data_IF_087478926856
#
_entry.id   IF_087478926856
#
_cell.length_a   1.000
_cell.length_b   1.000
_cell.length_c   1.000
_cell.angle_alpha   90.00
_cell.angle_beta   90.00
_cell.angle_gamma   90.00
#
_symmetry.space_group_name_H-M   'P 1'
#
loop_
_entity.id
_entity.type
_entity.pdbx_description
1 polymer ?
#
# COMPACT_ATOMS: atom_id res chain seq x y z
N UNK A 1 -16.99 13.96 -11.54
CA UNK A 1 -16.33 12.88 -11.54
C UNK A 1 -17.15 11.79 -10.34
N UNK A 2 -17.73 10.81 -10.88
CA UNK A 2 -18.76 10.09 -10.14
C UNK A 2 -17.57 9.08 -9.23
N UNK A 3 -18.01 9.15 -8.23
CA UNK A 3 -17.18 8.12 -7.67
C UNK A 3 -18.08 6.54 -6.82
N UNK A 4 -17.27 5.45 -7.46
CA UNK A 4 -17.89 4.31 -7.22
C UNK A 4 -17.90 3.90 -5.22
N UNK A 5 -18.98 3.03 -5.06
CA UNK A 5 -19.00 2.88 -3.31
C UNK A 5 -18.07 1.72 -3.18
N UNK A 6 -17.51 2.30 -1.80
CA UNK A 6 -16.82 1.38 -0.70
C UNK A 6 -17.08 1.43 0.45
N UNK A 7 -16.74 0.58 1.38
CA UNK A 7 -16.69 0.59 2.76
C UNK A 7 -15.62 0.30 3.17
N UNK A 8 -14.94 1.26 4.03
CA UNK A 8 -13.79 0.90 5.49
C UNK A 8 -14.51 0.54 5.90
N UNK A 9 -14.00 -0.62 6.88
CA UNK A 9 -14.20 -1.43 8.21
C UNK A 9 -12.62 -1.05 8.93
N UNK A 10 -13.01 -0.77 10.01
CA UNK A 10 -11.74 -0.07 10.85
C UNK A 10 -12.14 -0.91 12.23
N UNK A 11 -10.94 -1.69 13.15
CA UNK A 11 -10.69 -1.86 14.44
C UNK A 11 -9.88 -1.11 15.15
N UNK A 12 -10.39 -0.26 16.12
CA UNK A 12 -9.74 0.45 16.74
C UNK A 12 -9.65 0.16 18.41
N UNK A 13 -9.30 1.13 19.02
CA UNK A 13 -9.01 1.27 20.79
C UNK A 13 -9.29 -0.22 21.23
N UNK A 14 -8.10 -0.83 20.29
CA UNK A 14 -7.59 -1.93 21.23
C UNK A 14 -7.39 -2.38 22.56
N UNK A 15 -7.72 -3.02 23.62
CA UNK A 15 -7.13 -2.55 25.37
C UNK A 15 -7.29 -4.23 25.74
N UNK A 16 -6.50 -4.66 26.42
CA UNK A 16 -6.96 -6.07 27.23
C UNK A 16 -6.54 -6.26 28.62
N UNK A 17 -8.10 -6.32 29.55
CA UNK A 17 -7.52 -6.19 30.88
C UNK A 17 -7.81 -8.17 31.19
N UNK A 18 -6.40 -8.53 31.61
CA UNK A 18 -6.80 -9.61 32.26
C UNK A 18 -6.49 -9.67 34.19
N UNK A 19 -7.57 -10.60 34.59
CA UNK A 19 -7.29 -10.56 35.85
C UNK A 19 -6.39 -11.16 36.38
N UNK A 20 -6.19 -10.79 37.52
CA UNK A 20 -4.70 -11.50 38.24
C UNK A 20 -5.20 -12.76 38.43
N UNK A 21 -5.75 -13.34 38.85
CA UNK A 21 -6.29 -14.71 39.04
C UNK A 21 -5.85 -15.24 38.01
N UNK A 22 -5.87 -15.36 36.23
CA UNK A 22 -5.77 -15.39 34.88
C UNK A 22 -4.51 -15.31 35.21
N UNK A 23 -3.50 -15.06 35.57
CA UNK A 23 -2.68 -14.72 35.61
C UNK A 23 -1.49 -16.04 36.10
N UNK A 24 -2.03 -16.05 37.60
CA UNK A 24 -1.71 -17.43 38.11
C UNK A 24 -1.43 -18.59 37.92
N UNK A 25 -2.82 -18.88 37.08
CA UNK A 25 -2.96 -20.12 35.73
C UNK A 25 -1.87 -20.40 34.73
N UNK A 26 -0.87 -19.60 34.40
CA UNK A 26 -0.39 -19.29 33.18
C UNK A 26 1.24 -19.47 33.80
N UNK A 27 1.71 -19.39 34.93
CA UNK A 27 3.58 -19.27 35.49
C UNK A 27 3.01 -19.68 37.07
N UNK A 28 3.76 -20.70 37.50
CA UNK A 28 4.23 -21.01 38.77
C UNK A 28 5.94 -20.35 38.51
N UNK A 29 5.81 -19.41 39.29
CA UNK A 29 7.30 -18.55 39.23
C UNK A 29 7.22 -16.90 38.62
N UNK A 30 7.62 -15.98 39.86
CA UNK A 30 8.00 -14.68 40.16
C UNK A 30 8.46 -14.34 38.15
N UNK A 31 8.24 -13.46 37.83
CA UNK A 31 8.34 -12.52 36.79
C UNK A 31 7.04 -12.10 35.98
N UNK A 32 5.94 -11.25 36.65
CA UNK A 32 5.13 -10.87 36.42
C UNK A 32 4.76 -9.17 35.66
N UNK A 33 5.46 -9.88 34.57
CA UNK A 33 5.99 -8.55 33.57
C UNK A 33 6.02 -8.84 31.75
N UNK A 34 5.04 -8.02 31.15
CA UNK A 34 5.48 -7.74 29.69
C UNK A 34 5.40 -8.61 28.64
N UNK A 35 4.78 -9.70 28.80
CA UNK A 35 4.25 -10.97 27.64
C UNK A 35 3.54 -9.65 26.29
N UNK A 36 4.18 -9.13 25.32
CA UNK A 36 2.97 -8.69 24.17
C UNK A 36 2.04 -9.76 23.98
N UNK A 37 0.98 -9.00 23.98
CA UNK A 37 -0.45 -9.56 23.56
C UNK A 37 -0.75 -9.29 22.56
N UNK A 38 -1.12 -10.26 21.22
CA UNK A 38 -1.03 -10.54 19.58
C UNK A 38 -2.72 -10.51 19.52
N UNK A 39 -3.66 -9.60 18.38
CA UNK A 39 -4.37 -10.10 18.39
C UNK A 39 -4.44 -10.63 16.68
N UNK A 40 -5.29 -11.50 16.62
CA UNK A 40 -5.13 -12.20 15.06
C UNK A 40 -6.66 -11.39 14.68
N UNK A 41 -6.81 -10.41 13.50
CA UNK A 41 -8.28 -10.10 12.87
C UNK A 41 -8.46 -10.52 11.41
N UNK A 42 -9.18 -11.44 11.70
CA UNK A 42 -10.32 -12.33 10.54
C UNK A 42 -11.36 -12.31 9.89
N UNK A 43 -11.78 -11.65 8.86
CA UNK A 43 -12.52 -11.47 7.83
C UNK A 43 -12.56 -12.38 6.73
N UNK A 44 -13.69 -13.01 6.32
CA UNK A 44 -14.09 -14.19 5.63
C UNK A 44 -13.62 -13.43 4.50
N UNK A 45 -12.72 -13.92 3.15
CA UNK A 45 -12.37 -13.51 1.89
C UNK A 45 -11.04 -12.27 1.91
N UNK A 46 -10.51 -12.11 3.33
CA UNK A 46 -9.51 -11.01 3.35
C UNK A 46 -8.23 -11.33 4.24
N UNK A 47 -7.11 -11.15 3.62
CA UNK A 47 -5.91 -11.61 4.43
C UNK A 47 -5.99 -11.24 5.88
N UNK A 48 -5.39 -12.77 7.01
CA UNK A 48 -5.43 -11.95 8.12
C UNK A 48 -4.39 -10.93 8.60
N UNK A 49 -5.19 -10.14 9.45
CA UNK A 49 -4.47 -8.88 9.86
C UNK A 49 -3.63 -9.26 11.50
N UNK A 50 -2.44 -8.92 12.21
CA UNK A 50 -2.15 -9.52 13.10
C UNK A 50 -1.09 -7.71 13.63
N UNK A 51 -1.56 -7.76 15.03
CA UNK A 51 -1.58 -6.08 15.61
C UNK A 51 -1.23 -6.58 17.48
N UNK A 52 -0.30 -5.78 17.53
CA UNK A 52 -0.30 -5.91 19.41
C UNK A 52 -1.54 -5.21 19.76
N UNK A 53 -1.87 -6.22 21.38
CA UNK A 53 -2.78 -5.01 21.86
C UNK A 53 -2.21 -4.92 23.33
N UNK A 54 -2.24 -3.88 24.11
CA UNK A 54 -1.76 -2.79 24.99
C UNK A 54 -2.57 -3.31 25.94
N UNK A 55 -2.14 -3.65 27.27
CA UNK A 55 -2.66 -4.44 28.50
C UNK A 55 -3.13 -3.25 29.43
N UNK A 56 -4.06 -3.13 29.77
CA UNK A 56 -4.54 -1.83 30.65
C UNK A 56 -4.61 -2.51 31.94
N UNK A 57 -4.10 -1.59 33.12
CA UNK A 57 -3.56 -2.15 34.18
C UNK A 57 -4.53 -1.33 34.93
N UNK A 58 -4.91 0.12 34.73
CA UNK A 58 -5.87 0.39 35.01
C UNK A 58 -7.31 0.69 34.63
N UNK A 59 -8.59 1.06 35.58
CA UNK A 59 -10.28 0.69 35.59
C UNK A 59 -10.04 2.55 34.59
N UNK A 60 -9.60 3.30 35.00
CA UNK A 60 -9.67 4.72 34.33
C UNK A 60 -9.57 4.85 33.20
N UNK A 61 -8.25 4.37 32.74
CA UNK A 61 -7.73 4.64 31.62
C UNK A 61 -8.31 4.08 30.18
N UNK A 62 -9.10 4.85 29.41
CA UNK A 62 -9.92 4.70 28.34
C UNK A 62 -8.57 4.54 27.28
N UNK A 63 -8.97 3.08 26.64
CA UNK A 63 -8.06 3.01 25.12
C UNK A 63 -8.59 4.27 24.02
N UNK A 64 -7.01 4.74 23.42
CA UNK A 64 -7.63 6.40 22.67
C UNK A 64 -8.50 5.70 21.63
N UNK A 65 -9.66 6.78 21.32
CA UNK A 65 -10.59 6.76 20.72
C UNK A 65 -10.62 7.15 19.20
N UNK A 66 -9.21 7.55 18.79
CA UNK A 66 -8.73 7.74 17.97
C UNK A 66 -7.66 6.97 16.88
N UNK A 67 -7.29 5.91 17.95
CA UNK A 67 -6.38 4.72 17.42
C UNK A 67 -7.17 3.59 16.64
N UNK A 68 -6.52 3.82 15.18
CA UNK A 68 -6.75 2.57 14.55
C UNK A 68 -5.98 1.35 14.54
N UNK A 69 -5.93 0.58 14.62
CA UNK A 69 -5.39 -0.71 14.81
C UNK A 69 -5.24 -1.68 14.01
N UNK A 70 -6.64 -1.72 13.25
CA UNK A 70 -6.55 -2.87 11.69
C UNK A 70 -7.57 -2.20 10.70
N UNK A 71 -7.36 -1.89 9.77
CA UNK A 71 -8.28 -1.81 8.70
C UNK A 71 -8.80 -2.73 7.37
N UNK A 72 -9.95 -2.73 7.03
CA UNK A 72 -10.65 -3.50 5.67
C UNK A 72 -11.28 -2.88 4.56
N UNK A 73 -11.07 -2.65 3.88
CA UNK A 73 -11.50 -1.85 2.27
C UNK A 73 -12.61 -3.09 1.59
N UNK A 74 -13.68 -3.03 1.16
CA UNK A 74 -15.10 -3.48 1.24
C UNK A 74 -15.18 -3.18 -0.49
N UNK A 75 -15.58 -3.29 -1.13
CA UNK A 75 -16.08 -3.34 -2.33
C UNK A 75 -17.10 -3.99 -2.67
N UNK A 76 -18.42 -3.13 -3.40
CA UNK A 76 -20.09 -3.91 -3.56
C UNK A 76 -19.60 -5.42 -3.25
N UNK A 77 -18.88 -6.28 -4.38
CA UNK A 77 -19.10 -7.83 -4.57
C UNK A 77 -18.44 -8.12 -3.10
N UNK A 78 -17.58 -7.77 -2.81
CA UNK A 78 -17.00 -8.30 -1.18
C UNK A 78 -17.99 -8.12 -0.04
N UNK A 79 -18.83 -7.25 0.00
CA UNK A 79 -19.97 -7.14 0.86
C UNK A 79 -21.14 -8.32 0.28
N UNK A 80 -21.47 -8.05 -0.88
CA UNK A 80 -22.36 -9.09 -1.26
C UNK A 80 -21.97 -10.75 -1.21
N UNK A 81 -20.71 -11.12 -1.04
CA UNK A 81 -20.08 -12.66 -0.79
C UNK A 81 -20.33 -12.50 0.69
N UNK A 82 -20.05 -11.49 1.67
CA UNK A 82 -19.91 -11.29 3.32
C UNK A 82 -21.52 -11.69 3.63
N UNK A 83 -22.31 -11.09 3.01
CA UNK A 83 -24.11 -10.76 3.02
C UNK A 83 -24.40 -12.54 2.34
N UNK A 84 -23.79 -12.81 1.76
CA UNK A 84 -24.56 -14.28 0.94
C UNK A 84 -24.59 -15.52 1.93
N UNK A 85 -25.52 -16.41 2.02
CA UNK A 85 -25.68 -17.63 3.29
C UNK A 85 -24.91 -18.56 2.91
N UNK A 86 -24.17 -19.29 3.84
CA UNK A 86 -23.10 -20.23 3.54
C UNK A 86 -23.57 -21.48 3.52
N UNK A 87 -22.83 -22.13 1.99
CA UNK A 87 -23.23 -23.31 1.71
C UNK A 87 -23.05 -24.51 2.89
N UNK A 88 -23.93 -25.33 3.53
CA UNK A 88 -23.64 -26.51 4.73
C UNK A 88 -23.48 -26.13 5.62
N UNK A 89 -24.20 -25.72 6.95
CA UNK A 89 -24.18 -25.28 8.17
C UNK A 89 -23.48 -24.57 8.40
N UNK A 90 -22.33 -23.52 7.55
CA UNK A 90 -22.22 -22.03 8.11
C UNK A 90 -22.87 -21.33 8.18
N UNK A 91 -23.10 -20.55 9.69
CA UNK A 91 -23.33 -19.32 10.01
C UNK A 91 -22.79 -18.45 9.71
N UNK A 92 -23.63 -17.01 9.06
CA UNK A 92 -23.01 -15.99 8.43
C UNK A 92 -22.21 -15.39 8.69
N UNK A 93 -21.32 -14.81 8.13
CA UNK A 93 -20.17 -14.31 7.75
C UNK A 93 -19.35 -13.52 9.21
N UNK A 94 -18.59 -13.66 9.81
CA UNK A 94 -18.22 -12.99 10.72
C UNK A 94 -16.59 -12.49 11.02
N UNK A 95 -16.98 -11.10 11.44
CA UNK A 95 -15.23 -10.46 11.88
C UNK A 95 -15.12 -11.65 13.27
N UNK A 96 -13.70 -11.90 13.25
CA UNK A 96 -13.40 -12.57 14.17
C UNK A 96 -12.15 -11.96 14.69
N UNK A 97 -12.04 -11.66 15.86
CA UNK A 97 -10.85 -11.08 16.77
C UNK A 97 -10.21 -11.82 17.99
N UNK A 98 -9.09 -12.47 17.38
CA UNK A 98 -8.69 -13.51 18.22
C UNK A 98 -7.48 -13.33 19.12
N UNK A 99 -7.68 -13.24 20.17
CA UNK A 99 -6.19 -12.73 21.52
C UNK A 99 -5.31 -13.64 22.07
N UNK A 100 -3.90 -13.76 21.74
CA UNK A 100 -2.73 -14.37 22.00
C UNK A 100 -1.95 -13.94 23.12
N UNK A 101 -1.70 -14.70 23.72
CA UNK A 101 -0.57 -14.59 24.48
C UNK A 101 0.97 -14.93 24.36
N UNK A 102 2.31 -14.70 24.26
CA UNK A 102 3.25 -15.44 24.24
C UNK A 102 4.01 -15.02 22.63
N UNK A 103 5.15 -15.48 22.29
CA UNK A 103 5.48 -15.49 20.96
C UNK A 103 5.56 -16.53 20.12
N UNK A 104 5.10 -16.33 18.99
CA UNK A 104 5.10 -16.94 18.04
C UNK A 104 6.23 -18.09 17.37
N UNK A 105 6.64 -19.12 18.04
CA UNK A 105 7.91 -20.14 17.66
C UNK A 105 8.55 -19.94 16.08
N UNK A 106 9.87 -19.56 16.50
CA UNK A 106 10.54 -19.91 14.74
C UNK A 106 10.99 -21.34 14.42
N UNK A 107 10.96 -21.51 13.52
CA UNK A 107 11.66 -23.50 13.65
C UNK A 107 12.16 -23.89 14.21
N UNK A 108 12.39 -24.87 14.86
CA UNK A 108 12.87 -26.03 15.15
C UNK A 108 12.88 -26.13 16.80
N UNK A 109 12.57 -26.63 17.38
CA UNK A 109 12.79 -27.58 18.77
C UNK A 109 12.12 -26.83 19.93
N UNK A 110 11.08 -26.81 20.50
CA UNK A 110 10.82 -26.45 22.04
C UNK A 110 10.66 -24.99 22.01
N UNK A 111 9.65 -24.36 21.35
CA UNK A 111 9.62 -22.80 21.85
C UNK A 111 7.99 -22.88 22.39
N UNK A 112 7.88 -21.85 23.68
CA UNK A 112 6.56 -21.61 24.09
C UNK A 112 5.42 -21.33 23.44
N UNK A 113 4.66 -22.20 23.63
CA UNK A 113 3.27 -22.02 22.91
C UNK A 113 2.40 -21.04 23.00
N UNK A 114 2.41 -20.17 21.82
CA UNK A 114 1.75 -19.30 21.59
C UNK A 114 -0.06 -19.49 21.81
N UNK A 115 -0.52 -18.95 23.44
CA UNK A 115 -1.56 -19.45 23.63
C UNK A 115 -2.68 -18.80 23.62
N UNK A 116 -4.28 -18.88 23.29
CA UNK A 116 -5.22 -18.44 23.11
C UNK A 116 -5.50 -17.96 24.66
N UNK A 117 -6.35 -16.66 24.31
CA UNK A 117 -6.75 -15.78 25.51
C UNK A 117 -8.20 -16.09 25.25
N UNK A 118 -8.40 -15.52 24.47
CA UNK A 118 -10.03 -14.96 23.90
C UNK A 118 -10.33 -15.30 22.83
N UNK A 119 -11.52 -15.08 22.23
CA UNK A 119 -12.50 -14.43 20.71
C UNK A 119 -13.73 -13.73 20.80
N UNK A 120 -13.54 -12.49 20.30
CA UNK A 120 -14.59 -11.47 19.82
C UNK A 120 -15.41 -12.48 18.83
N UNK A 121 -16.50 -12.09 18.83
CA UNK A 121 -16.96 -12.59 17.54
C UNK A 121 -18.24 -11.33 16.92
N UNK A 122 -18.56 -10.96 15.90
CA UNK A 122 -19.18 -9.89 15.34
C UNK A 122 -20.07 -10.61 13.80
N UNK A 123 -21.08 -10.77 14.00
CA UNK A 123 -21.66 -11.63 13.02
C UNK A 123 -21.85 -9.65 12.11
N UNK A 124 -21.78 -10.44 10.53
CA UNK A 124 -21.97 -9.57 9.22
C UNK A 124 -23.86 -9.21 9.14
N UNK A 125 -24.44 -8.60 9.12
CA UNK A 125 -25.43 -8.17 9.13
C UNK A 125 -25.63 -6.91 7.92
N UNK A 126 -27.01 -7.00 7.72
CA UNK A 126 -27.28 -5.62 6.16
C UNK A 126 -26.82 -4.52 6.87
N UNK A 127 -26.62 -4.12 7.72
CA UNK A 127 -26.24 -2.82 8.47
C UNK A 127 -24.93 -2.49 7.50
N UNK A 128 -23.72 -3.35 7.37
CA UNK A 128 -22.90 -3.01 6.35
C UNK A 128 -23.29 -2.69 4.73
N UNK A 129 -24.32 -2.67 4.69
CA UNK A 129 -24.71 -1.97 3.26
C UNK A 129 -25.53 -0.61 3.15
N UNK A 130 -25.76 -0.21 4.38
CA UNK A 130 -26.41 0.74 4.34
C UNK A 130 -25.64 2.58 4.22
N UNK A 131 -24.53 2.07 3.70
CA UNK A 131 -23.56 3.18 2.73
C UNK A 131 -23.38 4.45 3.70
N UNK A 132 -23.64 4.20 5.26
CA UNK A 132 -24.02 5.60 5.74
C UNK A 132 -22.51 4.88 7.07
N UNK A 133 -22.35 5.72 7.85
CA UNK A 133 -21.20 5.60 9.38
C UNK A 133 -21.98 4.96 10.12
N UNK A 134 -21.69 4.07 10.75
CA UNK A 134 -21.57 3.21 11.40
C UNK A 134 -21.23 2.61 12.31
N UNK A 135 -21.32 2.58 13.63
CA UNK A 135 -20.67 1.76 15.24
C UNK A 135 -21.35 0.53 15.54
N UNK A 136 -20.42 -0.73 14.83
CA UNK A 136 -21.15 -1.69 15.16
C UNK A 136 -20.81 -2.35 17.01
N UNK A 137 -19.81 -1.83 17.13
CA UNK A 137 -19.10 -1.92 18.55
C UNK A 137 -18.67 -1.33 19.02
N UNK A 138 -18.75 -0.56 20.30
CA UNK A 138 -17.76 -0.12 21.19
C UNK A 138 -17.97 -0.72 22.84
N UNK A 139 -16.59 -0.78 23.33
CA UNK A 139 -16.59 -0.80 24.91
C UNK A 139 -15.79 -2.04 25.21
N UNK A 140 -16.09 -2.19 26.19
CA UNK A 140 -15.34 -3.46 27.12
C UNK A 140 -16.24 -5.09 26.50
N UNK A 141 -15.22 -5.89 26.31
CA UNK A 141 -16.33 -7.46 26.24
C UNK A 141 -15.56 -8.69 26.90
N UNK A 142 -15.99 -9.15 27.51
CA UNK A 142 -15.40 -10.61 27.80
C UNK A 142 -15.27 -11.70 26.94
N UNK A 143 -14.01 -11.62 26.45
CA UNK A 143 -13.06 -12.97 25.42
C UNK A 143 -13.02 -14.31 25.95
N UNK A 144 -13.34 -14.29 26.75
CA UNK A 144 -12.63 -16.11 27.64
C UNK A 144 -13.88 -17.13 27.95
N UNK A 145 -13.63 -18.18 27.68
CA UNK A 145 -14.56 -19.16 28.69
C UNK A 145 -14.79 -19.14 29.78
N UNK A 146 -15.45 -18.65 30.39
CA UNK A 146 -16.29 -18.80 31.54
C UNK A 146 -16.74 -19.65 32.16
N UNK A 147 -15.88 -20.70 32.56
CA UNK A 147 -16.53 -22.13 33.33
C UNK A 147 -18.01 -21.22 34.56
N UNK A 148 -19.15 -21.76 34.13
CA UNK A 148 -19.83 -21.32 34.11
C UNK A 148 -20.52 -21.83 36.27
N UNK A 149 -19.24 -22.10 36.60
CA UNK A 149 -19.23 -22.22 38.34
C UNK A 149 -18.19 -21.74 38.85
N UNK A 150 -17.42 -20.69 38.34
CA UNK A 150 -16.35 -19.98 38.82
C UNK A 150 -16.77 -18.65 38.41
N UNK A 151 -17.29 -17.80 40.35
CA UNK A 151 -17.69 -16.15 40.00
C UNK A 151 -16.61 -15.39 39.74
N UNK A 152 -15.10 -15.75 38.81
CA UNK A 152 -14.36 -15.24 38.53
C UNK A 152 -14.28 -14.42 37.25
N UNK A 153 -13.91 -13.23 37.46
CA UNK A 153 -13.83 -12.42 36.16
C UNK A 153 -13.32 -12.93 34.68
N UNK A 154 -13.62 -13.32 33.73
CA UNK A 154 -12.65 -13.43 32.64
C UNK A 154 -12.15 -12.31 32.26
N UNK A 155 -10.83 -12.74 31.47
CA UNK A 155 -10.07 -11.42 29.99
C UNK A 155 -11.29 -10.93 29.29
N UNK A 156 -11.24 -9.68 29.53
CA UNK A 156 -11.73 -8.65 28.94
C UNK A 156 -10.95 -8.13 27.73
N UNK A 157 -11.51 -7.84 26.58
CA UNK A 157 -11.47 -6.70 25.29
C UNK A 157 -11.71 -5.23 25.12
N UNK A 158 -11.34 -4.47 24.49
CA UNK A 158 -11.97 -3.08 24.37
C UNK A 158 -11.76 -3.49 23.05
N UNK A 159 -12.89 -2.74 22.07
CA UNK A 159 -12.52 -2.44 21.08
C UNK A 159 -13.38 -1.74 20.15
N UNK A 160 -13.31 -0.98 19.23
CA UNK A 160 -14.52 -0.25 19.03
C UNK A 160 -14.45 -0.97 17.04
N UNK A 161 -15.29 -1.37 16.50
CA UNK A 161 -15.49 -1.96 15.18
C UNK A 161 -16.58 -0.61 14.97
N UNK A 162 -16.42 -0.02 13.64
CA UNK A 162 -17.05 1.03 12.70
C UNK A 162 -16.31 0.48 11.36
N UNK A 163 -17.87 1.04 10.62
CA UNK A 163 -18.39 1.24 9.05
C UNK A 163 -18.16 2.61 8.79
N UNK A 164 -17.17 3.48 7.89
CA UNK A 164 -17.42 4.14 6.72
C UNK A 164 -17.49 4.02 5.50
N UNK A 165 -18.34 5.26 5.13
CA UNK A 165 -17.88 5.27 3.29
C UNK A 165 -16.83 5.59 3.45
N UNK A 166 -16.18 4.84 1.78
CA UNK A 166 -14.96 5.37 1.51
C UNK A 166 -14.98 5.54 0.35
N UNK A 167 -16.30 6.34 -0.28
CA UNK A 167 -16.04 6.33 -2.14
C UNK A 167 -14.83 6.73 -2.60
N UNK A 168 -14.59 6.09 -3.91
CA UNK A 168 -13.40 5.78 -4.88
C UNK A 168 -13.56 6.39 -6.19
N UNK A 169 -12.92 7.00 -6.82
CA UNK A 169 -12.37 6.92 -8.13
C UNK A 169 -11.78 5.88 -8.86
N UNK A 170 -12.04 5.33 -10.19
CA UNK A 170 -11.49 4.43 -10.33
C UNK A 170 -10.79 5.09 -11.79
N UNK A 171 -9.71 4.86 -11.73
CA UNK A 171 -9.12 5.32 -13.25
C UNK A 171 -8.56 3.90 -14.34
N UNK A 172 -8.30 4.35 -15.30
CA UNK A 172 -8.02 2.96 -16.10
C UNK A 172 -6.93 3.53 -17.23
N UNK A 173 -5.75 3.21 -17.64
CA UNK A 173 -5.13 3.37 -18.57
C UNK A 173 -5.34 2.55 -19.72
N UNK A 174 -5.82 3.19 -20.86
CA UNK A 174 -6.82 2.61 -22.19
C UNK A 174 -5.53 1.78 -22.73
N UNK A 175 -4.21 1.74 -22.88
CA UNK A 175 -3.13 1.32 -23.28
C UNK A 175 -2.08 0.78 -22.58
N UNK A 176 -0.92 0.14 -22.74
CA UNK A 176 0.34 0.38 -22.17
C UNK A 176 0.92 1.99 -22.32
N UNK A 177 1.44 2.22 -20.84
CA UNK A 177 2.00 3.43 -20.48
C UNK A 177 2.76 4.10 -21.21
N UNK A 178 3.69 3.60 -22.28
CA UNK A 178 4.51 3.83 -23.22
C UNK A 178 4.26 4.09 -24.42
N UNK A 179 2.69 3.96 -24.75
CA UNK A 179 2.13 3.93 -26.19
C UNK A 179 1.28 5.54 -25.63
N UNK A 180 1.51 6.50 -24.69
CA UNK A 180 1.10 7.29 -24.56
C UNK A 180 -0.56 7.11 -24.64
N UNK A 181 -1.46 6.24 -23.65
CA UNK A 181 -3.07 6.43 -23.85
C UNK A 181 -3.12 7.24 -23.50
N UNK A 182 -4.87 6.94 -23.88
CA UNK A 182 -5.95 7.93 -22.68
C UNK A 182 -6.53 7.28 -21.60
N UNK A 183 -7.20 7.94 -20.19
CA UNK A 183 -7.00 7.60 -18.86
C UNK A 183 -8.55 7.52 -18.61
N UNK A 184 -8.97 6.75 -18.50
CA UNK A 184 -10.60 6.75 -18.53
C UNK A 184 -10.68 6.36 -16.72
N UNK A 185 -12.05 7.18 -16.68
CA UNK A 185 -12.78 6.68 -15.44
C UNK A 185 -13.59 5.66 -15.71
N UNK A 186 -13.77 4.95 -15.19
CA UNK A 186 -14.72 3.93 -14.57
C UNK A 186 -15.57 4.06 -13.52
N UNK A 187 -17.05 3.95 -14.47
CA UNK A 187 -18.60 4.26 -13.92
C UNK A 187 -19.22 2.80 -14.02
N UNK A 188 -19.06 1.61 -13.62
CA UNK A 188 -19.95 0.83 -14.10
C UNK A 188 -19.38 -0.19 -15.09
N UNK A 189 -20.54 0.05 -16.44
CA UNK A 189 -20.12 -0.71 -17.86
C UNK A 189 -19.25 1.14 -18.39
N UNK A 190 -19.50 2.50 -18.14
CA UNK A 190 -19.40 3.29 -18.70
C UNK A 190 -17.76 3.75 -18.26
N UNK A 191 -16.82 4.10 -19.85
CA UNK A 191 -15.70 4.25 -19.77
C UNK A 191 -15.56 6.19 -20.29
N UNK A 192 -15.64 6.61 -19.56
CA UNK A 192 -15.44 8.13 -19.71
C UNK A 192 -13.80 8.88 -19.72
N UNK A 193 -13.51 9.19 -20.97
CA UNK A 193 -11.85 9.89 -20.96
C UNK A 193 -11.48 11.16 -20.03
N UNK A 194 -10.70 11.53 -19.13
CA UNK A 194 -10.37 12.57 -18.29
C UNK A 194 -8.80 13.20 -18.43
N UNK A 195 -8.11 12.00 -18.69
CA UNK A 195 -6.83 12.46 -19.10
C UNK A 195 -6.29 12.04 -20.59
N UNK A 196 -5.31 12.57 -20.83
CA UNK A 196 -3.96 11.86 -21.63
C UNK A 196 -2.83 11.35 -21.17
N UNK A 197 -2.67 10.54 -21.00
CA UNK A 197 -1.24 10.19 -20.98
C UNK A 197 0.00 10.33 -21.76
N UNK A 198 1.42 11.21 -22.27
CA UNK A 198 2.39 11.46 -23.14
C UNK A 198 3.33 11.00 -22.36
N UNK A 199 3.79 9.99 -23.18
CA UNK A 199 5.23 9.38 -23.00
C UNK A 199 5.82 10.25 -23.58
N UNK A 200 7.16 10.28 -23.04
CA UNK A 200 8.56 10.72 -23.90
C UNK A 200 9.78 10.18 -23.45
N UNK A 201 11.06 9.89 -24.40
CA UNK A 201 12.24 9.60 -23.97
C UNK A 201 13.23 10.91 -24.68
N UNK A 202 13.56 11.18 -23.67
CA UNK A 202 14.87 12.35 -24.37
C UNK A 202 16.05 11.72 -24.46
N UNK A 203 16.32 11.72 -25.86
CA UNK A 203 18.08 11.31 -26.07
C UNK A 203 18.77 12.33 -25.58
N UNK A 204 19.46 12.25 -24.93
CA UNK A 204 20.75 13.10 -24.50
C UNK A 204 21.20 12.81 -26.17
N UNK A 205 21.58 13.93 -27.01
CA UNK A 205 22.28 14.34 -27.97
C UNK A 205 23.42 13.77 -27.50
N UNK A 206 24.36 13.05 -28.01
CA UNK A 206 26.12 12.66 -27.61
C UNK A 206 26.49 13.84 -28.61
N UNK A 207 27.26 14.78 -28.20
CA UNK A 207 27.86 15.83 -28.36
C UNK A 207 29.36 15.74 -27.95
N UNK A 208 30.22 14.25 -28.79
CA UNK A 208 31.37 13.59 -28.51
C UNK A 208 31.99 14.03 -29.93
N UNK A 209 32.81 15.05 -29.93
CA UNK A 209 33.23 15.54 -31.20
C UNK A 209 34.26 14.51 -32.27
N UNK A 210 34.66 13.57 -31.23
CA UNK A 210 35.40 12.57 -32.20
C UNK A 210 34.85 11.35 -32.16
N UNK A 211 33.91 10.94 -32.63
CA UNK A 211 33.12 9.91 -32.87
C UNK A 211 33.00 9.59 -34.11
N UNK A 212 33.38 10.25 -35.29
CA UNK A 212 33.57 10.75 -36.97
C UNK A 212 34.40 9.31 -37.37
N UNK A 213 35.43 9.06 -36.42
CA UNK A 213 36.50 7.90 -37.01
C UNK A 213 35.93 5.97 -37.22
N UNK A 214 34.67 5.45 -36.38
CA UNK A 214 34.52 4.17 -36.70
C UNK A 214 33.48 4.29 -37.38
N UNK A 215 33.34 4.02 -38.17
CA UNK A 215 32.14 3.86 -39.43
C UNK A 215 32.54 2.20 -39.93
N UNK A 216 32.16 1.20 -39.28
CA UNK A 216 32.34 -0.23 -39.24
C UNK A 216 30.96 -1.14 -38.62
N UNK A 217 29.99 -0.84 -39.18
CA UNK A 217 28.78 -2.05 -38.52
C UNK A 217 28.04 -1.49 -37.67
N UNK A 218 27.39 -0.79 -37.78
CA UNK A 218 26.35 -0.08 -36.85
C UNK A 218 24.49 -0.54 -37.38
N UNK A 219 24.26 -1.40 -37.56
CA UNK A 219 22.88 -1.93 -37.60
C UNK A 219 22.57 -2.97 -36.12
N UNK A 220 23.28 -3.32 -35.06
CA UNK A 220 22.72 -4.22 -34.06
C UNK A 220 22.96 -3.69 -32.74
N UNK A 221 24.64 -2.91 -33.10
CA UNK A 221 24.52 -2.20 -31.26
C UNK A 221 23.70 -1.38 -30.99
N UNK A 222 22.92 -0.90 -31.80
CA UNK A 222 22.23 0.97 -31.32
C UNK A 222 20.80 0.13 -30.78
N UNK A 223 20.17 -0.33 -31.66
CA UNK A 223 18.90 -1.05 -31.09
C UNK A 223 19.22 -1.49 -29.46
N UNK A 224 20.47 -2.55 -29.02
CA UNK A 224 20.81 -2.86 -28.26
C UNK A 224 21.00 -2.00 -27.09
N UNK A 225 21.89 -0.93 -27.35
CA UNK A 225 22.21 0.70 -26.67
C UNK A 225 20.33 1.52 -26.26
N UNK A 226 19.79 1.36 -27.54
CA UNK A 226 18.55 2.02 -27.09
C UNK A 226 17.39 0.95 -26.19
N UNK A 227 17.73 -0.20 -26.05
CA UNK A 227 16.94 -1.19 -24.99
C UNK A 227 17.64 -1.00 -23.30
N UNK A 228 18.56 -0.51 -23.35
CA UNK A 228 19.76 -0.35 -22.07
C UNK A 228 19.31 0.86 -21.70
N UNK A 229 19.35 2.04 -22.33
CA UNK A 229 18.93 3.31 -21.61
C UNK A 229 17.57 4.01 -21.37
N UNK A 230 17.11 3.36 -20.01
CA UNK A 230 15.82 3.82 -18.85
C UNK A 230 16.65 4.86 -18.62
N UNK A 231 17.04 5.95 -19.58
CA UNK A 231 17.65 7.13 -18.69
C UNK A 231 16.26 8.54 -19.84
N UNK A 232 15.78 9.70 -19.09
CA UNK A 232 15.72 10.30 -19.75
C UNK A 232 14.10 10.08 -20.03
N UNK A 233 13.36 8.96 -19.37
CA UNK A 233 11.98 9.06 -19.75
C UNK A 233 11.28 10.09 -18.61
N UNK A 234 9.90 10.64 -19.62
CA UNK A 234 9.07 11.72 -18.85
C UNK A 234 7.39 11.08 -18.99
N UNK A 235 6.96 11.24 -17.95
CA UNK A 235 5.21 11.05 -18.19
C UNK A 235 4.91 12.19 -18.17
N UNK A 236 3.88 12.89 -19.19
CA UNK A 236 2.69 14.06 -18.73
C UNK A 236 1.69 13.90 -18.67
N UNK A 237 1.00 13.93 -17.47
CA UNK A 237 -0.89 13.58 -17.96
C UNK A 237 -1.39 15.44 -18.02
N UNK A 238 -2.04 15.05 -19.11
CA UNK A 238 -2.94 16.11 -20.05
C UNK A 238 -4.32 16.24 -19.77
N UNK A 239 -4.93 17.26 -19.26
CA UNK A 239 -6.18 17.23 -18.86
C UNK A 239 -7.23 16.75 -20.65
N UNK A 240 -8.46 17.25 -20.30
CA UNK A 240 -9.02 17.39 -21.36
C UNK A 240 -8.98 18.82 -22.53
N UNK A 241 -8.31 19.38 -21.94
CA UNK A 241 -8.05 20.77 -22.81
C UNK A 241 -6.70 20.34 -23.93
N UNK A 242 -5.88 19.36 -22.93
CA UNK A 242 -4.34 19.74 -23.70
C UNK A 242 -3.26 20.23 -22.79
N UNK A 243 -4.04 20.60 -21.56
CA UNK A 243 -2.97 21.09 -21.14
C UNK A 243 -2.40 20.49 -19.91
N UNK A 244 -1.13 20.07 -19.51
CA UNK A 244 -0.16 19.50 -18.61
C UNK A 244 -0.69 19.79 -17.32
N UNK A 245 -1.69 18.82 -16.42
CA UNK A 245 -1.58 19.03 -15.50
C UNK A 245 -0.93 18.27 -14.21
N UNK A 246 -0.13 17.39 -14.30
CA UNK A 246 0.52 16.55 -13.87
C UNK A 246 2.21 15.67 -14.75
N UNK A 247 3.04 15.75 -14.22
CA UNK A 247 4.23 15.07 -14.93
C UNK A 247 4.70 13.77 -14.09
N UNK A 248 5.91 13.10 -14.41
CA UNK A 248 6.88 12.24 -13.65
C UNK A 248 7.68 12.29 -14.05
N UNK A 249 9.61 12.71 -13.76
CA UNK A 249 10.65 12.66 -14.26
C UNK A 249 11.37 11.96 -13.96
N UNK A 250 11.73 10.79 -14.80
CA UNK A 250 13.40 10.31 -14.10
C UNK A 250 14.30 11.39 -13.57
N UNK A 251 14.61 11.43 -12.20
CA UNK A 251 15.64 12.17 -11.80
C UNK A 251 17.07 10.98 -11.59
N UNK A 252 17.04 10.08 -11.46
CA UNK A 252 17.75 8.97 -10.42
C UNK A 252 17.92 7.82 -12.22
N UNK A 253 18.69 7.78 -13.29
CA UNK A 253 18.50 7.34 -14.28
C UNK A 253 18.99 5.20 -14.06
N UNK A 254 17.68 4.42 -14.23
CA UNK A 254 17.74 3.48 -13.91
C UNK A 254 18.98 2.54 -14.96
N UNK A 255 19.46 2.52 -13.88
CA UNK A 255 21.11 1.73 -14.30
C UNK A 255 21.43 0.39 -13.30
N UNK A 256 22.24 -0.79 -14.37
CA UNK A 256 22.65 -1.50 -13.54
C UNK A 256 23.89 -1.29 -12.41
N UNK A 257 23.56 -1.97 -10.99
CA UNK A 257 24.30 -1.74 -9.85
C UNK A 257 25.86 -2.59 -10.00
N UNK A 258 26.73 -2.27 -9.62
CA UNK A 258 28.14 -2.67 -9.54
C UNK A 258 28.19 -4.43 -9.25
N UNK A 259 28.43 -4.93 -10.32
CA UNK A 259 28.26 -6.52 -9.71
C UNK A 259 27.21 -7.19 -10.63
N UNK A 260 26.09 -6.70 -10.75
CA UNK A 260 24.45 -7.15 -11.08
C UNK A 260 24.65 -6.38 -12.69
N UNK A 261 23.27 -7.39 -13.11
CA UNK A 261 22.58 -6.92 -14.36
C UNK A 261 21.22 -6.53 -13.81
N UNK A 262 21.23 -5.92 -12.81
CA UNK A 262 19.62 -5.49 -12.26
C UNK A 262 19.83 -3.45 -11.89
N UNK A 263 18.50 -3.32 -11.77
CA UNK A 263 19.20 -1.87 -10.39
C UNK A 263 18.81 -2.27 -9.27
N UNK A 264 19.92 -2.78 -8.12
CA UNK A 264 19.81 -2.83 -7.21
C UNK A 264 19.31 -1.71 -6.21
N UNK A 265 19.16 -2.24 -4.54
CA UNK A 265 18.69 -1.51 -3.47
C UNK A 265 19.87 -0.37 -3.94
N UNK A 266 21.52 -0.60 -3.88
CA UNK A 266 22.13 0.26 -3.70
C UNK A 266 22.44 1.23 -4.42
N UNK A 267 21.66 1.49 -5.56
CA UNK A 267 21.23 2.37 -6.28
C UNK A 267 20.31 2.52 -7.25
N UNK A 268 18.87 2.82 -6.10
CA UNK A 268 17.66 2.60 -6.86
C UNK A 268 17.83 3.60 -8.40
N UNK A 269 16.71 3.15 -9.04
CA UNK A 269 16.59 4.36 -9.73
C UNK A 269 14.98 5.92 -9.55
N UNK A 270 15.06 6.81 -9.92
CA UNK A 270 14.18 7.57 -9.09
C UNK A 270 12.96 8.44 -10.14
N UNK A 271 11.84 8.75 -9.99
CA UNK A 271 11.26 9.62 -10.66
C UNK A 271 11.09 11.16 -9.35
N UNK A 272 10.68 11.90 -9.79
CA UNK A 272 10.38 12.81 -9.55
C UNK A 272 8.85 13.10 -9.80
N UNK A 273 7.92 13.12 -8.95
CA UNK A 273 6.64 12.99 -9.45
C UNK A 273 6.44 14.93 -8.98
N UNK A 274 5.75 15.78 -10.08
CA UNK A 274 5.24 17.33 -9.65
C UNK A 274 4.16 17.61 -10.22
N UNK A 275 3.75 18.97 -9.92
CA UNK A 275 2.35 19.72 -10.31
C UNK A 275 2.77 21.00 -11.20
N UNK A 276 1.85 21.73 -12.07
CA UNK A 276 2.35 23.25 -12.14
C UNK A 276 2.30 23.86 -10.93
N UNK A 277 2.92 24.84 -10.80
CA UNK A 277 3.35 25.74 -10.08
C UNK A 277 2.05 26.66 -10.54
N UNK A 278 1.54 27.06 -8.95
CA UNK A 278 0.16 27.58 -9.03
C UNK A 278 0.51 29.22 -9.27
N UNK A 279 1.92 29.98 -8.68
CA UNK A 279 2.38 30.98 -8.88
C UNK A 279 2.69 31.28 -10.11
N UNK A 280 3.35 30.30 -10.76
CA UNK A 280 4.15 30.15 -11.99
C UNK A 280 3.62 29.00 -13.34
N UNK A 281 2.98 29.88 -13.90
CA UNK A 281 2.14 28.70 -14.79
C UNK A 281 2.81 27.39 -15.86
N UNK A 282 4.64 28.03 -15.59
CA UNK A 282 5.50 27.49 -16.58
C UNK A 282 6.50 26.34 -16.09
N UNK A 283 6.29 26.67 -14.80
CA UNK A 283 7.36 25.53 -13.69
C UNK A 283 6.56 24.35 -12.94
N UNK A 284 7.63 23.58 -12.96
CA UNK A 284 7.01 22.57 -11.93
C UNK A 284 7.08 22.58 -10.56
N UNK A 285 6.26 22.54 -10.03
CA UNK A 285 6.37 22.22 -8.48
C UNK A 285 6.38 20.45 -7.79
N UNK A 286 7.65 20.12 -7.29
CA UNK A 286 8.05 18.93 -6.22
C UNK A 286 6.91 18.68 -6.06
N UNK A 287 6.25 17.60 -6.09
CA UNK A 287 5.09 16.82 -5.07
C UNK A 287 5.43 15.32 -4.13
N UNK A 288 6.37 14.78 -5.00
CA UNK A 288 6.87 13.48 -3.99
C UNK A 288 8.08 12.96 -5.19
N UNK A 289 8.51 11.66 -4.44
CA UNK A 289 9.63 11.02 -5.15
C UNK A 289 9.27 9.56 -4.86
N UNK A 290 9.39 9.24 -5.80
CA UNK A 290 9.39 7.26 -6.38
C UNK A 290 10.99 6.75 -6.51
N UNK A 291 11.29 6.06 -5.69
CA UNK A 291 12.27 4.81 -6.05
C UNK A 291 11.81 3.84 -6.23
N UNK A 292 12.54 2.76 -7.65
CA UNK A 292 12.60 2.03 -7.50
C UNK A 292 13.86 1.34 -7.96
N UNK A 293 13.47 -1.00 -7.10
CA UNK A 293 15.17 -1.06 -7.16
C UNK A 293 14.80 -2.59 -7.62
N UNK A 294 15.18 -3.72 -7.87
CA UNK A 294 14.72 -4.99 -8.17
C UNK A 294 15.59 -5.78 -6.86
N UNK A 295 14.46 -6.21 -6.23
CA UNK A 295 15.40 -7.43 -4.83
C UNK A 295 15.28 -8.88 -5.44
N UNK A 296 16.23 -9.28 -5.77
CA UNK A 296 16.64 -11.39 -5.99
C UNK A 296 16.86 -11.34 -4.95
N UNK A 297 15.81 -12.47 -4.35
CA UNK A 297 16.09 -13.75 -3.62
C UNK A 297 15.18 -14.79 -3.61
N UNK A 298 14.67 -15.10 -2.73
CA UNK A 298 13.35 -16.46 -2.70
C UNK A 298 12.36 -16.09 -3.56
N UNK A 299 11.59 -15.06 -3.95
CA UNK A 299 11.06 -14.12 -4.79
C UNK A 299 11.91 -12.96 -5.49
N UNK A 300 11.24 -12.59 -6.79
CA UNK A 300 11.44 -12.24 -8.10
C UNK A 300 11.23 -10.72 -7.47
N UNK A 301 11.28 -9.30 -6.89
CA UNK A 301 10.47 -8.46 -6.79
C UNK A 301 10.73 -7.30 -6.89
N UNK A 302 9.94 -6.19 -7.61
CA UNK A 302 10.39 -4.99 -7.87
C UNK A 302 9.71 -3.80 -6.45
N UNK A 303 10.41 -3.39 -6.09
CA UNK A 303 10.55 -2.62 -4.81
C UNK A 303 10.47 -1.13 -5.42
N UNK A 304 8.82 -0.75 -4.68
CA UNK A 304 8.83 0.75 -4.95
C UNK A 304 8.26 1.34 -3.45
N UNK A 305 9.18 2.43 -3.99
CA UNK A 305 9.54 3.16 -2.65
C UNK A 305 8.77 5.14 -2.53
N UNK A 306 7.70 5.47 -2.25
CA UNK A 306 7.09 6.39 -2.43
C UNK A 306 7.32 7.36 -1.33
N UNK A 307 7.63 8.73 -1.61
CA UNK A 307 8.08 9.42 -0.29
C UNK A 307 7.39 11.09 -0.75
N UNK A 308 6.48 11.64 -0.02
CA UNK A 308 5.82 12.88 0.16
C UNK A 308 6.86 13.48 0.42
N UNK A 309 7.17 14.85 -0.63
CA UNK A 309 7.81 16.18 -0.24
C UNK A 309 7.40 17.00 0.44
N UNK A 310 7.99 17.61 1.73
CA UNK A 310 7.13 18.71 2.40
C UNK A 310 7.30 20.37 1.79
N UNK A 311 6.17 20.70 1.76
CA UNK A 311 6.12 22.40 0.83
C UNK A 311 6.91 23.57 1.89
N UNK A 312 7.44 23.04 3.32
CA UNK A 312 8.13 23.71 4.35
C UNK A 312 9.38 23.97 4.36
N UNK A 313 10.18 25.32 4.91
CA UNK A 313 11.56 25.39 5.26
C UNK A 313 12.64 24.72 5.18
N UNK A 314 11.51 23.52 6.32
CA UNK A 314 12.94 22.55 6.65
C UNK A 314 12.25 21.48 5.54
N UNK A 315 12.96 21.54 4.40
CA UNK A 315 12.89 20.15 3.35
C UNK A 315 12.48 18.23 4.04
N UNK A 316 11.44 18.24 4.67
CA UNK A 316 11.22 17.28 5.34
C UNK A 316 10.73 15.58 3.87
N UNK A 317 10.97 15.00 4.19
CA UNK A 317 10.52 13.61 2.91
C UNK A 317 10.10 13.07 3.96
N UNK A 318 8.64 12.24 3.96
CA UNK A 318 8.05 11.52 4.60
C UNK A 318 7.68 10.55 3.97
N UNK A 319 8.04 9.44 4.18
CA UNK A 319 8.17 7.63 3.65
C UNK A 319 6.42 7.35 3.57
N UNK A 320 5.73 7.54 2.65
CA UNK A 320 4.86 7.02 2.40
C UNK A 320 3.80 5.37 1.85
N UNK A 321 4.74 4.89 1.43
CA UNK A 321 4.71 3.46 1.28
C UNK A 321 5.98 2.78 0.73
N UNK A 322 6.25 1.56 0.77
CA UNK A 322 7.28 1.33 0.21
C UNK A 322 6.97 -0.37 0.26
N UNK A 323 6.53 -0.97 -1.52
CA UNK A 323 5.89 -1.68 -1.66
C UNK A 323 6.86 -3.10 -2.50
N UNK A 324 6.61 -4.40 -2.23
CA UNK A 324 7.30 -5.27 -3.44
C UNK A 324 6.19 -5.82 -3.92
N UNK A 325 6.68 -5.84 -5.13
CA UNK A 325 5.69 -6.15 -6.51
C UNK A 325 6.69 -7.40 -7.07
N UNK A 326 5.67 -8.28 -7.32
CA UNK A 326 6.35 -9.60 -7.76
C UNK A 326 6.83 -8.88 -9.25
N UNK A 327 7.87 -9.41 -9.84
CA UNK A 327 8.71 -9.38 -11.30
C UNK A 327 7.76 -9.25 -12.10
N UNK A 328 7.44 -11.10 -11.97
CA UNK A 328 6.62 -11.70 -13.23
C UNK A 328 5.38 -11.89 -13.47
N UNK A 329 4.77 -11.87 -11.74
CA UNK A 329 3.09 -11.97 -11.51
C UNK A 329 2.31 -10.31 -12.07
N UNK A 330 3.37 -9.46 -11.43
CA UNK A 330 2.99 -7.60 -10.97
C UNK A 330 2.54 -7.99 -9.59
N UNK A 331 1.71 -6.95 -9.59
CA UNK A 331 0.81 -6.90 -8.09
C UNK A 331 0.26 -5.25 -8.10
N UNK A 332 -0.02 -4.87 -6.91
CA UNK A 332 -0.82 -3.37 -6.74
C UNK A 332 0.04 -2.98 -5.75
N UNK A 333 0.71 -1.61 -6.12
CA UNK A 333 0.75 -0.55 -5.21
C UNK A 333 -0.03 0.58 -4.61
N UNK A 334 -0.19 0.93 -3.15
CA UNK A 334 -1.26 1.18 -2.68
C UNK A 334 -0.46 2.06 -1.62
N UNK A 335 -1.05 3.26 -0.70
CA UNK A 335 -0.57 4.29 -0.21
C UNK A 335 -2.19 4.21 0.48
N UNK A 336 -1.99 3.99 2.33
CA UNK A 336 -2.49 3.85 3.35
C UNK A 336 -1.94 4.69 4.69
N UNK A 337 -2.80 5.44 4.59
CA UNK A 337 -1.71 6.23 5.87
C UNK A 337 -2.28 5.67 7.48
N UNK A 338 -2.93 4.84 7.22
CA UNK A 338 -3.39 4.08 9.06
C UNK A 338 -2.18 3.11 9.14
N UNK A 339 -1.88 2.43 7.95
CA UNK A 339 -0.63 1.23 7.71
C UNK A 339 0.74 2.08 7.95
N UNK A 340 0.97 3.30 7.52
CA UNK A 340 2.21 4.11 7.71
C UNK A 340 2.30 4.50 9.07
N UNK A 341 1.25 5.01 9.70
CA UNK A 341 1.02 5.54 11.24
C UNK A 341 1.69 4.10 12.30
N UNK A 342 1.36 3.32 11.99
CA UNK A 342 1.90 2.02 12.75
C UNK A 342 2.30 1.28 12.65
N UNK A 343 3.53 1.76 10.88
CA UNK A 343 4.64 0.91 11.15
C UNK A 343 6.08 1.75 11.88
N UNK A 344 5.62 3.41 11.83
CA UNK A 344 6.13 4.27 12.52
C UNK A 344 6.05 4.33 14.03
N UNK A 345 5.14 3.53 14.63
CA UNK A 345 4.69 3.02 16.25
C UNK A 345 5.51 2.24 16.75
N UNK A 346 6.45 1.11 15.74
CA UNK A 346 7.42 0.24 15.82
C UNK A 346 8.65 0.46 15.50
N UNK A 347 8.89 1.75 15.68
CA UNK A 347 10.54 1.73 15.56
C UNK A 347 10.84 2.20 16.87
N UNK A 348 11.67 1.71 17.68
CA UNK A 348 12.67 2.75 18.78
C UNK A 348 13.01 4.42 18.15
N UNK A 349 12.79 4.98 18.70
CA UNK A 349 13.86 6.22 19.24
C UNK A 349 12.81 7.57 18.67
N UNK A 350 13.10 9.04 19.11
CA UNK A 350 12.86 9.10 20.41
C UNK A 350 11.69 10.52 20.66
N UNK A 351 10.54 10.80 21.58
CA UNK A 351 10.47 12.01 22.13
C UNK A 351 9.62 12.96 20.77
N UNK A 352 8.31 13.05 20.91
CA UNK A 352 7.54 14.23 20.28
C UNK A 352 7.94 15.30 20.83
N UNK A 353 8.28 16.12 19.86
CA UNK A 353 8.44 17.64 20.14
C UNK A 353 8.05 18.54 18.67
N UNK A 354 6.46 18.25 18.16
CA UNK A 354 6.43 19.93 17.51
C UNK A 354 4.50 19.39 17.53
N UNK A 355 3.84 20.29 17.91
CA UNK A 355 2.61 21.03 17.89
C UNK A 355 2.71 22.06 16.80
N UNK A 356 2.32 22.10 15.25
CA UNK A 356 2.40 22.89 14.37
C UNK A 356 1.99 22.01 12.95
N UNK A 357 0.57 22.82 12.91
CA UNK A 357 -0.67 23.07 12.31
C UNK A 357 -0.18 22.44 10.36
N UNK A 358 -0.73 21.23 10.50
CA UNK A 358 -1.86 20.60 9.21
C UNK A 358 -2.36 21.11 8.52
N UNK A 359 -2.60 22.13 7.90
CA UNK A 359 -3.45 23.55 7.03
C UNK A 359 -3.78 22.94 5.91
N UNK A 360 -2.88 21.80 5.22
CA UNK A 360 -3.12 21.56 3.47
C UNK A 360 -3.57 19.92 3.23
N UNK A 361 -3.11 19.03 4.21
CA UNK A 361 -3.81 17.74 4.21
C UNK A 361 -3.88 17.43 5.96
N UNK A 362 -5.26 17.85 6.70
CA UNK A 362 -5.63 17.98 7.74
C UNK A 362 -5.51 16.53 8.71
N UNK A 363 -5.06 16.37 9.71
CA UNK A 363 -4.64 15.13 10.42
C UNK A 363 -6.17 15.20 10.99
N UNK A 364 -6.84 14.53 10.37
CA UNK A 364 -8.40 13.82 11.12
C UNK A 364 -8.60 12.74 10.64
N UNK A 365 -8.41 11.83 9.75
CA UNK A 365 -9.07 10.64 9.08
C UNK A 365 -7.57 10.39 8.18
N UNK A 366 -6.73 9.21 9.08
CA UNK A 366 -5.91 7.99 8.19
C UNK A 366 -6.89 7.59 7.40
N UNK A 367 -6.53 6.53 6.64
CA UNK A 367 -6.94 5.51 5.78
C UNK A 367 -6.34 5.32 3.91
N UNK A 368 -7.04 4.89 3.49
CA UNK A 368 -6.84 4.68 1.83
C UNK A 368 -6.65 5.83 1.28
N UNK A 369 -5.36 5.82 0.39
CA UNK A 369 -5.20 7.11 -0.53
C UNK A 369 -5.56 6.49 -2.32
N UNK A 370 -4.55 5.92 -2.21
CA UNK A 370 -4.80 4.96 -3.45
C UNK A 370 -4.34 3.74 -3.83
N UNK A 371 -4.97 3.01 -4.44
CA UNK A 371 -3.75 1.94 -5.21
C UNK A 371 -3.76 2.09 -6.54
N UNK A 372 -2.83 1.35 -7.09
CA UNK A 372 -2.27 1.13 -8.49
C UNK A 372 -1.75 -0.22 -8.64
N UNK A 373 -2.85 -1.16 -9.57
CA UNK A 373 -2.82 -2.26 -10.11
C UNK A 373 -1.74 -2.66 -11.59
N UNK A 374 -0.53 -2.95 -11.62
CA UNK A 374 0.38 -3.50 -12.56
C UNK A 374 0.92 -4.60 -12.68
N UNK A 375 1.00 -5.09 -14.10
CA UNK A 375 1.32 -6.58 -14.60
C UNK A 375 2.83 -6.37 -14.48
N UNK A 376 2.71 -7.52 -14.54
CA UNK A 376 3.91 -8.08 -14.63
C UNK A 376 5.07 -8.35 -15.61
N UNK A 377 6.27 -8.43 -16.14
CA UNK A 377 6.95 -8.65 -17.22
C UNK A 377 6.99 -9.47 -18.19
N UNK A 378 6.68 -8.54 -19.09
CA UNK A 378 6.25 -9.40 -20.52
C UNK A 378 5.01 -9.21 -20.80
N UNK A 379 3.85 -8.66 -19.59
CA UNK A 379 2.65 -8.95 -20.12
C UNK A 379 2.55 -6.88 -20.71
N UNK A 380 1.18 -6.95 -21.67
CA UNK A 380 0.73 -5.17 -21.49
C UNK A 380 0.28 -5.16 -20.67
N UNK A 381 0.98 -4.11 -19.90
CA UNK A 381 0.13 -3.51 -18.44
C UNK A 381 -0.72 -2.44 -18.46
N UNK A 382 -1.66 -2.40 -18.30
CA UNK A 382 -3.08 -1.52 -18.53
C UNK A 382 -3.30 -1.16 -16.87
N UNK A 383 -2.55 -0.26 -16.26
CA UNK A 383 -2.71 0.08 -14.73
C UNK A 383 -4.12 0.68 -14.32
N UNK A 384 -4.70 -0.24 -13.11
CA UNK A 384 -6.54 0.23 -12.91
C UNK A 384 -5.54 0.75 -11.57
N UNK A 385 -6.12 2.24 -11.56
CA UNK A 385 -6.11 2.90 -10.29
C UNK A 385 -7.02 2.90 -9.37
N UNK A 386 -7.44 3.30 -8.12
CA UNK A 386 -8.48 3.54 -7.30
C UNK A 386 -7.74 4.62 -6.33
N UNK A 387 -8.62 5.87 -6.18
CA UNK A 387 -8.20 6.88 -5.44
C UNK A 387 -9.53 6.68 -4.83
N UNK A 388 -9.31 7.60 -3.46
CA UNK A 388 -9.93 7.81 -2.71
C UNK A 388 -10.77 9.00 -2.62
N UNK A 389 -11.95 9.71 -2.75
CA UNK A 389 -12.45 10.54 -3.14
C UNK A 389 -12.29 11.91 -2.12
N UNK A 390 -12.19 11.61 -1.23
CA UNK A 390 -11.80 12.62 0.40
C UNK A 390 -10.20 13.11 -0.46
N UNK A 391 -9.39 12.76 -0.95
CA UNK A 391 -8.06 13.49 -1.50
C UNK A 391 -7.99 14.07 -2.92
N UNK A 392 -9.22 14.55 -3.48
CA UNK A 392 -9.44 15.00 -4.48
C UNK A 392 -10.91 15.97 -4.54
N UNK A 393 -10.11 17.37 -4.51
CA UNK A 393 -11.28 18.20 -4.45
C UNK A 393 -11.17 19.01 -6.14
N UNK A 394 -10.26 18.97 -6.90
CA UNK A 394 -10.55 19.04 -8.32
C UNK A 394 -9.82 17.91 -9.23
N UNK A 395 -9.95 18.11 -10.64
CA UNK A 395 -9.25 16.94 -11.56
C UNK A 395 -8.04 16.97 -11.25
N UNK A 396 -7.59 17.85 -11.43
CA UNK A 396 -5.86 17.96 -11.26
C UNK A 396 -5.16 17.35 -10.21
N UNK A 397 -6.30 17.08 -9.03
CA UNK A 397 -5.38 16.66 -7.92
C UNK A 397 -5.56 14.68 -8.28
N UNK A 398 -6.24 14.72 -8.85
CA UNK A 398 -6.49 12.89 -9.52
C UNK A 398 -5.13 12.80 -10.55
N UNK A 399 -4.75 13.82 -10.87
CA UNK A 399 -3.91 14.18 -12.22
C UNK A 399 -2.32 13.17 -11.70
N UNK A 400 -2.40 13.86 -10.46
CA UNK A 400 -0.95 13.86 -9.62
C UNK A 400 -0.86 12.45 -9.52
N UNK A 401 -1.73 11.52 -8.88
CA UNK A 401 -1.73 10.23 -8.95
C UNK A 401 -1.58 9.17 -10.32
N UNK A 402 -2.53 9.96 -11.04
CA UNK A 402 -2.15 9.21 -12.45
C UNK A 402 -0.62 9.08 -13.25
N UNK A 403 0.06 10.24 -12.49
CA UNK A 403 1.22 10.27 -13.04
C UNK A 403 2.47 9.67 -11.58
N UNK A 404 1.81 9.39 -10.74
CA UNK A 404 2.70 8.89 -9.95
C UNK A 404 2.83 7.45 -10.21
N UNK A 405 1.15 6.33 -10.94
CA UNK A 405 0.69 4.63 -11.22
C UNK A 405 1.60 4.73 -12.40
N UNK A 406 1.81 5.99 -13.45
CA UNK A 406 2.57 5.69 -14.50
C UNK A 406 3.90 5.58 -14.14
N UNK A 407 4.64 6.17 -13.26
CA UNK A 407 5.73 5.87 -12.89
C UNK A 407 5.77 4.39 -11.94
N UNK A 408 5.26 4.02 -11.23
CA UNK A 408 5.13 2.88 -10.66
C UNK A 408 4.65 1.68 -11.74
N UNK A 409 4.22 1.70 -12.85
CA UNK A 409 3.82 1.13 -14.04
C UNK A 409 5.47 1.11 -14.61
N UNK A 410 5.89 1.81 -14.74
CA UNK A 410 7.22 2.25 -16.08
C UNK A 410 8.41 1.34 -14.97
N UNK A 411 8.19 1.69 -13.79
CA UNK A 411 9.29 1.03 -12.92
C UNK A 411 9.04 -1.00 -12.80
N UNK A 412 8.12 -1.02 -13.51
CA UNK A 412 8.37 -2.25 -13.74
C UNK A 412 8.99 -3.15 -14.63
N UNK A 413 9.13 -2.00 -15.64
CA UNK A 413 9.59 -2.18 -17.05
C UNK A 413 10.99 -1.79 -16.90
N UNK A 414 11.31 -0.72 -16.34
CA UNK A 414 12.52 -0.27 -15.86
C UNK A 414 13.47 -0.67 -15.15
N UNK A 415 13.35 -1.85 -14.03
CA UNK A 415 13.71 -2.73 -13.14
C UNK A 415 14.27 -3.90 -13.98
N UNK A 416 13.65 -4.36 -14.94
CA UNK A 416 14.20 -5.66 -15.26
C UNK A 416 15.48 -5.47 -16.18
N UNK A 417 16.13 -6.97 -16.08
CA UNK A 417 17.62 -7.45 -16.07
C UNK A 417 18.19 -6.39 -17.48
N UNK A 418 18.99 -6.21 -17.41
CA UNK A 418 19.87 -5.43 -18.40
C UNK A 418 20.34 -6.44 -20.09
N UNK A 419 20.53 -7.19 -19.29
CA UNK A 419 20.91 -8.65 -20.26
C UNK A 419 20.08 -9.46 -20.29
N UNK A 420 19.10 -9.83 -21.33
CA UNK A 420 18.73 -11.05 -21.84
C UNK A 420 19.16 -12.07 -22.14
N UNK A 421 19.67 -13.16 -21.30
CA UNK A 421 20.51 -13.84 -21.94
C UNK A 421 19.63 -14.99 -23.20
N UNK A 422 19.94 -15.10 -24.28
CA UNK A 422 19.61 -15.44 -25.60
C UNK A 422 20.02 -16.74 -25.34
N UNK A 423 18.15 -17.38 -24.85
CA UNK A 423 17.96 -18.83 -24.80
C UNK A 423 18.60 -19.93 -25.97
N UNK A 424 20.15 -20.14 -25.82
CA UNK A 424 20.77 -20.90 -26.81
C UNK A 424 19.96 -21.98 -26.96
N UNK A 425 19.57 -21.66 -28.35
CA UNK A 425 18.33 -22.68 -28.98
C UNK A 425 19.08 -23.74 -29.46
N UNK A 426 19.10 -25.02 -29.14
CA UNK A 426 19.47 -26.23 -29.18
C UNK A 426 19.71 -26.77 -30.68
N UNK A 427 20.75 -26.11 -31.13
CA UNK A 427 21.69 -26.87 -32.53
C UNK A 427 21.29 -27.77 -32.57
N UNK A 428 20.32 -28.48 -32.61
CA UNK A 428 20.71 -30.12 -33.31
C UNK A 428 21.18 -29.90 -34.59
N UNK A 429 22.32 -30.64 -34.22
CA UNK A 429 23.59 -30.58 -35.83
C UNK A 429 22.44 -31.90 -36.59
N UNK A 430 22.39 -31.62 -37.90
CA UNK A 430 22.28 -32.65 -39.10
C UNK A 430 23.15 -33.87 -39.04
#
# INVERSE_FOLDING_TARGET
>A
MDPQAFIRLSIGSLGLRIPAAALNSVNSGIHAVSTPCTCEIRLRGFPVQTTSVPLVTSPEVIPDSHSTASSFYLEASDLNALLAPGCFYSTRACLEIAVFTGRKGSHCGVGIKRQQIGTFKLEVGPEWGEGRPVILFNGWIGIGKSKQESKRPGAELHLRVKLDPDPRYIFQFGDVTKLSPQIVLLQGSIKQPIFSCKFTQERVPQVDPLSTYWSGSAESSDLEMERRERKGWKVKIHDLSGSAVAAAFITTPFVPSTGCDWVARSNPGAWLIVRPDVYRPESWQPWGKLEAWRERGIRDSVCCRFRLLSEGQEGGEFLMSEIFINAEKGGEFFIDTDRQMRAAAASPIPSPQSSGDFAALGPAVGGFVMSCRVQGEGKSSKPLVQLAMRHVTCVEDAAIFMALAAAVDLSIEACRPFHRKIKRGSRNSL
#
